data_IF_669269839832
#
_entry.id   IF_669269839832
#
_cell.length_a   1.000
_cell.length_b   1.000
_cell.length_c   1.000
_cell.angle_alpha   90.00
_cell.angle_beta   90.00
_cell.angle_gamma   90.00
#
_symmetry.space_group_name_H-M   'P 1'
#
loop_
_entity.id
_entity.type
_entity.pdbx_description
1 polymer ?
#
# COMPACT_ATOMS: atom_id res chain seq x y z
N UNK A 1 33.83 39.50 16.40
CA UNK A 1 33.02 38.66 16.85
C UNK A 1 31.80 38.43 15.64
N UNK A 2 31.79 37.53 14.97
CA UNK A 2 30.94 37.10 14.10
C UNK A 2 29.27 36.54 14.56
N UNK A 3 28.40 36.95 14.83
CA UNK A 3 27.32 36.94 15.34
C UNK A 3 26.27 35.84 14.03
N UNK A 4 27.13 34.94 13.81
CA UNK A 4 26.59 33.91 12.58
C UNK A 4 26.93 32.81 13.06
N UNK A 5 27.99 32.11 14.29
CA UNK A 5 28.45 31.23 14.22
C UNK A 5 27.90 29.73 14.82
N UNK A 6 26.35 30.13 15.13
CA UNK A 6 25.79 29.31 15.87
C UNK A 6 24.29 29.27 15.69
N UNK A 7 23.92 29.03 14.66
CA UNK A 7 22.41 28.73 14.15
C UNK A 7 22.22 26.96 14.31
N UNK A 8 21.90 26.85 14.77
CA UNK A 8 21.58 24.98 14.99
C UNK A 8 21.08 24.90 13.76
N UNK A 9 21.29 23.74 12.74
CA UNK A 9 20.60 23.08 11.72
C UNK A 9 19.12 23.17 12.02
N UNK A 10 18.60 23.95 10.52
CA UNK A 10 16.78 23.90 10.67
C UNK A 10 16.64 22.34 10.86
N UNK A 11 16.02 21.30 11.94
CA UNK A 11 15.29 20.50 11.41
C UNK A 11 16.01 19.79 10.50
N UNK A 12 16.79 18.52 10.56
CA UNK A 12 16.81 16.97 10.47
C UNK A 12 16.51 16.83 9.06
N UNK A 13 17.69 16.80 7.99
CA UNK A 13 17.60 16.34 6.62
C UNK A 13 17.09 14.30 6.64
N UNK A 14 16.49 14.31 7.01
CA UNK A 14 15.61 12.82 7.71
C UNK A 14 14.12 12.82 8.19
N UNK A 15 13.57 14.75 8.75
CA UNK A 15 12.33 14.47 9.17
C UNK A 15 11.50 15.19 8.13
N UNK A 16 10.20 14.72 8.25
CA UNK A 16 9.28 15.55 7.21
C UNK A 16 8.81 16.72 7.71
N UNK A 17 8.57 17.95 7.45
CA UNK A 17 8.31 19.12 8.06
C UNK A 17 6.29 19.24 8.00
N UNK A 18 5.95 19.76 8.74
CA UNK A 18 4.48 19.72 8.68
C UNK A 18 3.62 19.96 7.75
N UNK A 19 3.84 21.05 6.79
CA UNK A 19 3.60 20.91 5.15
C UNK A 19 3.75 19.84 4.21
N UNK A 20 4.70 18.86 4.34
CA UNK A 20 4.93 17.66 3.95
C UNK A 20 4.29 16.63 4.81
N UNK A 21 3.95 16.97 5.74
CA UNK A 21 3.49 15.14 6.42
C UNK A 21 1.42 15.71 6.01
N UNK A 22 1.64 17.09 5.58
CA UNK A 22 0.01 17.53 4.94
C UNK A 22 -0.38 17.17 3.74
N UNK A 23 0.95 17.45 2.95
CA UNK A 23 0.96 16.75 1.83
C UNK A 23 1.22 14.87 1.38
N UNK A 24 1.65 14.67 2.26
CA UNK A 24 1.39 13.33 2.32
C UNK A 24 -0.28 12.68 2.06
N UNK A 25 -1.03 13.46 3.70
CA UNK A 25 -2.40 12.75 3.70
C UNK A 25 -3.40 13.76 2.38
N UNK A 26 -3.19 14.40 1.83
CA UNK A 26 -3.24 14.88 0.59
C UNK A 26 -3.30 13.93 -0.46
N UNK A 27 -1.97 13.97 -0.87
CA UNK A 27 -1.71 12.91 -1.77
C UNK A 27 -2.42 11.50 -1.87
N UNK A 28 -2.79 11.00 -0.10
CA UNK A 28 -3.79 9.56 -0.14
C UNK A 28 -5.16 9.95 -0.34
N UNK A 29 -5.67 11.12 -0.92
CA UNK A 29 -7.33 11.44 -0.49
C UNK A 29 -7.71 12.00 -1.96
N UNK A 30 -6.49 12.50 -2.25
CA UNK A 30 -7.08 13.67 -3.86
C UNK A 30 -6.85 12.82 -5.35
N UNK A 31 -7.17 12.87 -6.21
CA UNK A 31 -7.29 11.55 -7.45
C UNK A 31 -6.24 12.44 -8.45
N UNK A 32 -5.21 13.54 -7.69
CA UNK A 32 -4.13 13.81 -8.29
C UNK A 32 -2.91 14.64 -7.69
N UNK A 33 -1.88 14.93 -8.75
CA UNK A 33 -0.95 15.81 -7.77
C UNK A 33 -1.27 17.47 -7.55
N UNK A 34 -1.84 17.88 -8.69
CA UNK A 34 -2.52 19.21 -8.44
C UNK A 34 -3.76 19.50 -7.74
N UNK A 35 -4.64 18.75 -7.38
CA UNK A 35 -5.51 18.70 -6.61
C UNK A 35 -4.71 18.40 -4.94
N UNK A 36 -4.11 17.37 -4.84
CA UNK A 36 -3.74 16.92 -3.09
C UNK A 36 -2.51 18.42 -3.19
N UNK A 37 -1.93 19.51 -4.10
CA UNK A 37 -1.14 20.50 -3.80
C UNK A 37 -1.95 21.77 -3.54
N UNK A 38 -3.38 21.77 -3.64
CA UNK A 38 -3.90 22.62 -3.81
C UNK A 38 -4.41 22.56 -2.29
N UNK A 39 -5.28 21.40 -2.26
CA UNK A 39 -5.55 20.42 -0.95
C UNK A 39 -4.81 20.65 0.27
N UNK A 40 -3.08 20.87 0.30
CA UNK A 40 -2.62 20.92 0.97
C UNK A 40 -1.46 22.17 1.21
N UNK A 41 -2.32 23.29 0.74
CA UNK A 41 -2.05 24.87 0.66
C UNK A 41 -0.36 25.21 -0.15
N UNK A 42 0.37 23.87 -0.96
CA UNK A 42 1.15 24.13 -1.79
C UNK A 42 1.60 24.21 -3.22
N UNK A 43 2.30 25.07 -3.61
CA UNK A 43 2.76 25.06 -5.15
C UNK A 43 2.87 23.36 -5.60
N UNK A 44 2.11 23.07 -7.04
CA UNK A 44 2.36 21.90 -7.45
C UNK A 44 3.78 21.38 -7.97
N UNK A 45 4.29 22.42 -8.45
CA UNK A 45 5.90 22.25 -8.70
C UNK A 45 6.83 21.46 -7.13
N UNK A 46 6.16 22.46 -6.53
CA UNK A 46 6.80 22.00 -4.58
C UNK A 46 6.43 20.59 -4.53
N UNK A 47 5.28 20.18 -4.38
CA UNK A 47 4.97 18.73 -4.40
C UNK A 47 5.53 18.29 -5.14
N UNK A 48 5.96 18.27 -6.68
CA UNK A 48 6.63 17.56 -7.24
C UNK A 48 8.04 17.05 -7.25
N UNK A 49 8.54 18.56 -6.23
CA UNK A 49 9.83 18.59 -6.04
C UNK A 49 10.08 17.32 -4.65
N UNK A 50 9.34 17.97 -3.74
CA UNK A 50 8.98 16.70 -2.43
C UNK A 50 8.90 15.15 -2.75
N UNK A 51 8.27 15.06 -3.94
CA UNK A 51 7.73 13.53 -4.25
C UNK A 51 8.90 12.82 -4.76
N UNK A 52 10.42 13.91 -4.80
CA UNK A 52 11.57 13.08 -5.58
C UNK A 52 12.72 12.93 -4.36
N UNK A 53 12.20 13.56 -3.34
CA UNK A 53 13.20 13.15 -1.82
C UNK A 53 12.90 11.84 -1.27
N UNK A 54 13.91 11.19 -1.10
CA UNK A 54 14.04 9.64 -0.38
C UNK A 54 13.42 9.54 0.98
N UNK A 55 13.00 10.39 1.31
CA UNK A 55 12.57 10.50 2.78
C UNK A 55 11.23 10.62 2.76
N UNK A 56 10.45 11.60 1.60
CA UNK A 56 9.47 12.03 1.14
C UNK A 56 8.58 10.72 0.71
N UNK A 57 9.08 10.08 -0.39
CA UNK A 57 8.60 9.15 -1.04
C UNK A 57 8.79 8.01 -0.32
N UNK A 58 9.77 7.55 1.15
CA UNK A 58 9.49 6.49 1.83
C UNK A 58 8.44 6.48 2.41
N UNK A 59 7.94 7.80 3.18
CA UNK A 59 6.97 8.16 3.86
C UNK A 59 5.62 8.17 3.36
N UNK A 60 5.74 8.71 2.05
CA UNK A 60 4.20 7.90 1.52
C UNK A 60 4.30 7.20 0.98
N UNK A 61 5.25 6.18 1.02
CA UNK A 61 4.84 4.99 0.57
C UNK A 61 4.55 4.67 1.82
N UNK A 62 5.26 4.60 2.90
CA UNK A 62 4.53 4.03 4.29
C UNK A 62 3.13 4.29 4.18
N UNK A 63 2.86 5.94 4.47
CA UNK A 63 1.09 5.94 4.35
C UNK A 63 0.75 5.12 3.34
N UNK A 64 0.50 5.43 2.57
CA UNK A 64 -0.16 4.35 1.28
C UNK A 64 -0.30 3.00 1.43
N UNK A 65 0.89 2.13 2.05
CA UNK A 65 0.70 1.20 2.51
C UNK A 65 -0.65 0.52 3.69
N UNK A 66 -0.19 1.59 4.80
CA UNK A 66 -1.05 1.80 6.00
C UNK A 66 -2.53 2.03 5.79
N UNK A 67 -3.10 2.97 4.95
CA UNK A 67 -4.35 3.24 4.29
C UNK A 67 -4.65 1.98 3.72
N UNK A 68 -3.55 1.06 2.51
CA UNK A 68 -4.11 -0.15 2.00
C UNK A 68 -4.45 -0.97 2.91
N UNK A 69 -3.80 -1.34 3.88
CA UNK A 69 -3.89 -2.33 5.11
C UNK A 69 -5.83 -2.90 5.87
N UNK A 70 -6.12 -1.17 5.65
CA UNK A 70 -7.37 -1.50 5.96
C UNK A 70 -8.29 -2.12 4.97
N UNK A 71 -7.86 -1.61 3.74
CA UNK A 71 -8.94 -2.10 2.37
C UNK A 71 -8.93 -3.69 2.26
N UNK A 72 -7.30 -4.11 2.58
CA UNK A 72 -7.30 -5.66 2.50
C UNK A 72 -7.85 -6.09 3.89
N UNK A 73 -7.63 -5.85 4.78
CA UNK A 73 -8.62 -6.61 6.05
C UNK A 73 -9.89 -6.52 5.87
N UNK A 74 -10.73 -5.56 4.93
CA UNK A 74 -12.22 -5.35 4.52
C UNK A 74 -12.27 -6.37 3.53
N UNK A 75 -11.07 -6.90 2.37
CA UNK A 75 -11.09 -7.74 1.15
C UNK A 75 -11.30 -9.12 1.56
N UNK A 76 -10.03 -9.59 2.87
CA UNK A 76 -9.84 -10.63 3.72
C UNK A 76 -11.63 -11.21 4.34
N UNK A 77 -11.84 -10.26 4.98
CA UNK A 77 -13.63 -10.52 5.60
C UNK A 77 -14.41 -11.08 4.68
N UNK A 78 -14.66 -10.22 3.54
CA UNK A 78 -15.48 -10.33 2.90
C UNK A 78 -15.58 -11.60 1.63
N UNK A 79 -14.03 -12.37 1.83
CA UNK A 79 -13.73 -13.13 1.00
C UNK A 79 -14.51 -14.35 0.60
N UNK A 80 -14.90 -14.53 1.92
CA UNK A 80 -15.79 -16.23 2.10
C UNK A 80 -17.73 -15.92 1.64
N UNK A 81 -18.10 -14.70 1.72
CA UNK A 81 -19.45 -13.83 1.05
C UNK A 81 -18.96 -13.91 -0.46
N UNK A 82 -17.63 -13.48 -0.87
CA UNK A 82 -17.81 -13.47 -2.45
C UNK A 82 -17.20 -14.56 -2.77
N UNK A 83 -16.24 -15.43 -2.76
CA UNK A 83 -16.43 -16.77 -2.57
C UNK A 83 -17.67 -17.54 -2.94
N UNK A 84 -18.62 -17.45 -1.71
CA UNK A 84 -19.84 -18.15 -2.19
C UNK A 84 -20.63 -17.70 -2.90
N UNK A 85 -20.99 -16.40 -3.32
CA UNK A 85 -21.51 -15.70 -4.53
C UNK A 85 -21.21 -16.18 -6.14
N UNK A 86 -19.42 -16.05 -6.25
CA UNK A 86 -19.52 -16.70 -6.91
C UNK A 86 -20.20 -18.71 -7.59
N UNK A 87 -19.89 -19.09 -6.05
CA UNK A 87 -20.29 -20.91 -6.36
C UNK A 87 -21.87 -20.80 -6.23
N UNK A 88 -22.48 -20.19 -5.95
CA UNK A 88 -24.31 -19.97 -6.47
C UNK A 88 -24.52 -19.16 -7.90
N UNK A 89 -23.70 -18.37 -8.47
CA UNK A 89 -23.55 -18.08 -10.08
C UNK A 89 -22.86 -19.60 -11.04
N UNK A 90 -22.04 -20.35 -10.29
CA UNK A 90 -21.74 -21.41 -11.55
C UNK A 90 -22.62 -22.21 -11.10
N UNK A 91 -23.65 -22.60 -10.24
CA UNK A 91 -24.58 -23.79 -9.85
C UNK A 91 -26.61 -23.05 -10.28
N UNK A 92 -26.14 -21.55 -10.58
CA UNK A 92 -27.76 -21.41 -11.06
C UNK A 92 -27.82 -21.66 -12.87
N UNK A 93 -28.78 -22.62 -12.50
CA UNK A 93 -29.43 -22.81 -14.06
C UNK A 93 -29.91 -21.77 -14.92
N UNK A 94 -30.07 -20.60 -14.18
CA UNK A 94 -31.21 -19.45 -14.80
C UNK A 94 -29.49 -18.73 -15.56
N UNK A 95 -28.47 -18.97 -15.14
CA UNK A 95 -27.31 -17.70 -15.56
C UNK A 95 -26.73 -18.01 -16.21
N UNK A 96 -26.22 -16.87 -17.38
CA UNK A 96 -25.70 -17.35 -18.90
C UNK A 96 -24.11 -18.49 -18.78
N UNK A 97 -24.18 -19.33 -19.69
CA UNK A 97 -23.02 -20.09 -19.59
C UNK A 97 -22.05 -19.31 -19.83
N UNK A 98 -21.47 -18.21 -20.25
CA UNK A 98 -20.30 -17.08 -19.94
C UNK A 98 -20.05 -16.78 -18.39
N UNK A 99 -21.65 -16.15 -17.53
CA UNK A 99 -21.50 -15.81 -16.16
C UNK A 99 -21.28 -17.18 -15.36
N UNK A 100 -21.29 -18.30 -15.61
CA UNK A 100 -21.42 -19.49 -14.88
C UNK A 100 -19.88 -20.26 -15.03
N UNK A 101 -19.20 -19.92 -16.11
CA UNK A 101 -17.83 -20.34 -16.48
C UNK A 101 -16.42 -19.05 -16.16
N UNK A 102 -17.06 -17.64 -15.85
CA UNK A 102 -16.73 -17.07 -15.94
C UNK A 102 -16.66 -17.09 -13.74
N UNK A 103 -17.31 -16.80 -13.57
CA UNK A 103 -17.83 -17.81 -11.95
C UNK A 103 -16.65 -18.78 -11.71
N UNK A 104 -16.84 -19.89 -12.65
CA UNK A 104 -15.71 -21.05 -11.73
C UNK A 104 -14.46 -20.43 -12.53
N UNK A 105 -13.70 -20.14 -13.48
CA UNK A 105 -12.88 -19.36 -13.54
C UNK A 105 -11.92 -18.43 -12.70
N UNK A 106 -12.85 -17.04 -11.57
CA UNK A 106 -12.61 -16.93 -10.60
C UNK A 106 -11.96 -17.19 -9.69
N UNK A 107 -13.23 -18.60 -8.95
CA UNK A 107 -12.89 -19.46 -7.80
C UNK A 107 -11.35 -20.17 -8.22
N UNK A 108 -11.21 -21.06 -9.55
CA UNK A 108 -10.04 -21.42 -9.72
C UNK A 108 -8.66 -20.64 -9.32
N UNK A 109 -8.45 -19.75 -9.65
CA UNK A 109 -7.83 -18.42 -9.74
C UNK A 109 -7.41 -18.14 -8.48
N UNK A 110 -8.52 -18.00 -7.61
CA UNK A 110 -8.83 -17.32 -5.81
C UNK A 110 -7.99 -18.87 -5.57
N UNK A 111 -8.05 -20.18 -5.65
CA UNK A 111 -7.71 -21.28 -5.20
C UNK A 111 -6.00 -21.22 -5.16
N UNK A 112 -5.46 -21.18 -6.96
CA UNK A 112 -3.93 -21.41 -7.37
C UNK A 112 -3.24 -20.08 -6.61
N UNK A 113 -3.94 -18.95 -6.24
CA UNK A 113 -2.92 -17.67 -6.37
C UNK A 113 -2.83 -17.72 -4.42
N UNK A 114 -3.94 -18.35 -3.99
CA UNK A 114 -4.17 -18.67 -2.00
C UNK A 114 -2.91 -19.79 -1.77
N UNK A 115 -2.83 -20.86 -2.74
CA UNK A 115 -1.27 -22.18 -2.46
C UNK A 115 -0.12 -21.09 -2.74
N UNK A 116 -0.62 -20.38 -3.75
CA UNK A 116 0.68 -20.10 -4.10
C UNK A 116 1.74 -18.67 -3.45
N UNK A 117 0.71 -17.85 -2.63
CA UNK A 117 0.95 -17.25 -1.47
C UNK A 117 0.99 -18.18 -0.27
N UNK A 118 0.16 -18.96 0.07
CA UNK A 118 1.12 -19.71 1.72
C UNK A 118 2.12 -20.71 0.67
N UNK A 119 2.90 -20.93 0.23
CA UNK A 119 4.32 -21.56 -0.35
C UNK A 119 5.50 -20.13 -0.27
N UNK A 120 5.05 -19.13 -0.61
CA UNK A 120 6.05 -18.09 -0.72
C UNK A 120 5.77 -17.66 0.90
N UNK A 121 4.64 -17.39 1.25
CA UNK A 121 4.88 -16.78 3.30
C UNK A 121 5.73 -18.34 3.88
N UNK A 122 5.34 -19.62 3.61
CA UNK A 122 6.48 -20.87 4.05
C UNK A 122 7.88 -20.67 4.09
N UNK A 123 8.34 -19.99 2.74
CA UNK A 123 9.34 -19.96 2.12
C UNK A 123 10.61 -18.90 2.57
N UNK A 124 9.59 -17.63 2.73
CA UNK A 124 9.94 -16.29 3.81
C UNK A 124 10.08 -16.82 5.42
N UNK A 125 9.13 -17.25 5.46
CA UNK A 125 9.29 -17.58 7.33
C UNK A 125 10.66 -18.16 7.70
N UNK A 126 10.98 -19.62 6.66
CA UNK A 126 11.84 -20.32 6.24
C UNK A 126 13.15 -20.02 6.38
N UNK A 127 13.74 -18.25 5.13
CA UNK A 127 14.48 -17.86 5.21
C UNK A 127 14.72 -16.76 6.43
N UNK A 128 14.20 -16.32 7.05
CA UNK A 128 14.28 -15.29 7.90
C UNK A 128 14.53 -15.63 9.05
N UNK A 129 14.08 -17.59 9.43
CA UNK A 129 15.04 -18.14 10.48
C UNK A 129 16.17 -18.44 10.18
N UNK A 130 16.52 -18.99 8.80
CA UNK A 130 18.24 -19.67 8.63
C UNK A 130 18.84 -18.15 8.61
N UNK A 131 18.22 -17.11 8.46
CA UNK A 131 19.29 -15.53 8.40
C UNK A 131 19.71 -15.42 10.30
N UNK A 132 18.50 -15.68 10.86
CA UNK A 132 18.58 -15.32 12.47
C UNK A 132 19.45 -16.47 12.85
N UNK A 133 19.64 -17.32 12.58
CA UNK A 133 20.44 -18.10 13.19
C UNK A 133 22.18 -18.06 12.50
N UNK A 134 22.17 -17.61 11.14
CA UNK A 134 23.63 -17.16 10.92
C UNK A 134 23.67 -16.44 11.47
N UNK A 135 23.20 -15.27 11.81
CA UNK A 135 23.56 -13.93 12.78
C UNK A 135 24.13 -14.12 13.98
N UNK A 136 23.46 -15.41 14.84
CA UNK A 136 24.20 -15.46 15.99
C UNK A 136 24.97 -16.75 16.28
N UNK A 137 25.56 -17.30 15.01
CA UNK A 137 26.43 -18.11 14.93
C UNK A 137 27.99 -17.65 14.93
#
# INVERSE_FOLDING_TARGET
>A
MSKYADRPPRHSETSLTTPQQQAILALLREPSVAAAAASAGVGERTLHRWMRLDHFDEAYRLARREAFVQAIGLTQRSSAAAVATLLRIMHDPKATWSARVAAATNVLKFARESIELDDLAQRVVKLERAMTEEAQA
#
